data_IF_905404629584
#
_entry.id   IF_905404629584
#
_cell.length_a   1.000
_cell.length_b   1.000
_cell.length_c   1.000
_cell.angle_alpha   90.00
_cell.angle_beta   90.00
_cell.angle_gamma   90.00
#
_symmetry.space_group_name_H-M   'P 1'
#
loop_
_entity.id
_entity.type
_entity.pdbx_description
1 polymer ?
#
# COMPACT_ATOMS: atom_id res chain seq x y z
N UNK A 1 -63.59 -0.31 -41.52
CA UNK A 1 -64.46 0.43 -40.98
C UNK A 1 -65.49 0.28 -42.52
N UNK A 2 -66.58 -0.04 -41.71
CA UNK A 2 -67.66 -0.47 -43.41
C UNK A 2 -68.16 1.13 -43.88
N UNK A 3 -68.28 2.05 -43.18
CA UNK A 3 -69.50 3.29 -43.55
C UNK A 3 -68.80 4.24 -44.56
N UNK A 4 -68.07 3.91 -45.14
CA UNK A 4 -66.99 4.70 -46.10
C UNK A 4 -66.72 6.22 -45.19
N UNK A 5 -66.87 6.65 -43.66
CA UNK A 5 -66.16 7.58 -43.22
C UNK A 5 -65.04 8.12 -43.91
N UNK A 6 -64.67 9.68 -43.92
CA UNK A 6 -63.09 9.88 -44.48
C UNK A 6 -63.04 10.38 -43.45
N UNK A 7 -62.02 10.23 -42.47
CA UNK A 7 -61.12 10.55 -41.39
C UNK A 7 -60.05 11.64 -42.09
N UNK A 8 -60.25 12.82 -41.76
CA UNK A 8 -59.13 13.67 -42.02
C UNK A 8 -58.21 13.94 -40.61
N UNK A 9 -56.99 13.27 -40.91
CA UNK A 9 -56.00 12.99 -39.50
C UNK A 9 -55.08 14.59 -39.99
N UNK A 10 -55.08 15.15 -39.06
CA UNK A 10 -53.87 15.98 -39.05
C UNK A 10 -53.17 15.91 -37.92
N UNK A 11 -51.43 16.08 -38.92
CA UNK A 11 -50.47 15.29 -37.82
C UNK A 11 -49.95 16.56 -37.35
N UNK A 12 -49.99 15.61 -35.80
CA UNK A 12 -49.33 16.86 -34.49
C UNK A 12 -48.02 16.01 -35.03
N UNK A 13 -46.78 17.18 -35.29
CA UNK A 13 -45.44 17.26 -34.85
C UNK A 13 -45.07 16.49 -33.85
N UNK A 14 -45.38 16.23 -32.98
CA UNK A 14 -45.06 15.86 -31.59
C UNK A 14 -45.79 14.49 -31.65
N UNK A 15 -46.02 13.79 -32.29
CA UNK A 15 -46.53 11.90 -32.26
C UNK A 15 -45.61 11.07 -32.21
N UNK A 16 -44.38 11.97 -32.76
CA UNK A 16 -42.57 10.47 -32.75
C UNK A 16 -41.83 11.17 -32.55
N UNK A 17 -41.56 11.53 -30.87
CA UNK A 17 -41.14 12.08 -30.12
C UNK A 17 -40.37 10.66 -29.46
N UNK A 18 -39.08 10.55 -29.44
CA UNK A 18 -38.65 9.55 -28.49
C UNK A 18 -38.27 9.52 -26.85
N UNK A 19 -38.47 11.31 -26.83
CA UNK A 19 -38.28 11.74 -25.57
C UNK A 19 -39.65 12.52 -25.03
N UNK A 20 -40.10 12.56 -24.06
CA UNK A 20 -41.05 13.54 -23.70
C UNK A 20 -40.56 14.54 -22.39
N UNK A 21 -41.45 15.49 -22.22
CA UNK A 21 -40.30 16.82 -21.54
C UNK A 21 -41.06 16.33 -20.01
N UNK A 22 -39.81 16.27 -19.05
CA UNK A 22 -40.41 15.98 -17.98
C UNK A 22 -40.81 17.24 -16.77
N UNK A 23 -40.41 18.08 -17.32
CA UNK A 23 -40.31 19.39 -16.68
C UNK A 23 -39.15 20.60 -17.16
N UNK A 24 -39.35 21.86 -16.53
CA UNK A 24 -37.89 22.56 -16.80
C UNK A 24 -37.64 22.75 -15.28
N UNK A 25 -36.51 21.97 -14.79
CA UNK A 25 -35.63 21.68 -13.11
C UNK A 25 -35.26 23.07 -13.13
N UNK A 26 -34.88 23.19 -12.10
CA UNK A 26 -33.89 24.15 -11.22
C UNK A 26 -33.12 23.61 -10.19
N UNK A 27 -31.98 24.00 -9.99
CA UNK A 27 -30.42 23.00 -9.77
C UNK A 27 -29.64 24.03 -9.52
N UNK A 28 -28.57 23.61 -9.04
CA UNK A 28 -27.21 23.56 -8.93
C UNK A 28 -26.19 23.18 -9.38
N UNK A 29 -25.18 23.86 -10.06
CA UNK A 29 -24.09 22.69 -10.92
C UNK A 29 -23.05 22.61 -10.04
N UNK A 30 -22.57 21.44 -9.75
CA UNK A 30 -21.77 20.92 -8.76
C UNK A 30 -20.01 20.26 -9.09
N UNK A 31 -19.30 21.07 -10.26
CA UNK A 31 -18.22 20.08 -10.87
C UNK A 31 -18.83 19.46 -11.91
N UNK A 32 -19.08 18.26 -12.42
CA UNK A 32 -19.80 17.29 -13.81
C UNK A 32 -21.33 17.38 -13.10
N UNK A 33 -21.30 17.23 -11.67
CA UNK A 33 -22.87 16.64 -11.67
C UNK A 33 -23.54 17.83 -11.22
N UNK A 34 -24.88 17.79 -11.99
CA UNK A 34 -26.37 18.69 -11.36
C UNK A 34 -27.63 18.30 -10.89
N UNK A 35 -27.54 18.81 -9.57
CA UNK A 35 -28.60 18.61 -8.70
C UNK A 35 -29.88 19.51 -8.71
N UNK A 36 -31.14 18.57 -8.65
CA UNK A 36 -32.24 19.44 -8.62
C UNK A 36 -32.60 19.94 -7.52
N UNK A 37 -33.10 20.90 -7.40
CA UNK A 37 -33.60 21.92 -6.16
C UNK A 37 -34.70 21.23 -5.72
N UNK A 38 -35.89 21.04 -5.95
CA UNK A 38 -37.07 20.64 -5.60
C UNK A 38 -37.42 18.94 -6.27
N UNK A 39 -36.62 18.25 -6.37
CA UNK A 39 -36.43 17.16 -6.79
C UNK A 39 -35.38 15.97 -6.24
N UNK A 40 -35.32 14.69 -6.58
CA UNK A 40 -34.48 13.55 -6.24
C UNK A 40 -33.88 13.44 -7.38
N UNK A 41 -33.13 14.68 -7.93
CA UNK A 41 -32.45 14.10 -9.57
C UNK A 41 -31.06 14.24 -9.12
N UNK A 42 -30.29 13.73 -9.13
CA UNK A 42 -28.83 14.34 -9.77
C UNK A 42 -28.33 13.90 -11.26
N UNK A 43 -27.56 14.41 -11.63
CA UNK A 43 -28.02 14.06 -13.24
C UNK A 43 -25.92 14.31 -13.48
N UNK A 44 -25.03 13.26 -14.02
CA UNK A 44 -24.04 13.71 -14.33
C UNK A 44 -23.78 14.35 -15.73
N UNK A 45 -23.37 15.09 -16.10
CA UNK A 45 -23.32 15.72 -17.30
C UNK A 45 -21.72 15.91 -17.82
N UNK A 46 -21.33 15.11 -18.81
CA UNK A 46 -20.18 14.51 -18.97
C UNK A 46 -19.72 15.50 -20.47
N UNK A 47 -18.65 16.03 -20.30
CA UNK A 47 -18.26 16.88 -21.30
C UNK A 47 -18.51 16.57 -22.52
N UNK A 48 -18.46 15.15 -22.96
CA UNK A 48 -18.16 14.52 -23.84
C UNK A 48 -19.51 13.67 -24.23
N UNK A 49 -20.73 13.88 -23.44
CA UNK A 49 -21.80 12.81 -23.61
C UNK A 49 -22.21 13.07 -24.82
N UNK A 50 -22.87 12.10 -25.26
CA UNK A 50 -23.78 11.73 -26.57
C UNK A 50 -24.50 12.44 -26.62
N UNK A 51 -24.82 13.69 -27.87
CA UNK A 51 -25.95 14.23 -28.44
C UNK A 51 -26.70 13.74 -29.06
N UNK A 52 -28.08 13.51 -29.31
CA UNK A 52 -29.11 13.40 -29.64
C UNK A 52 -30.00 14.56 -30.32
N UNK A 53 -30.49 14.03 -31.70
CA UNK A 53 -31.83 15.29 -31.67
C UNK A 53 -33.06 14.48 -31.82
N UNK A 54 -34.12 14.60 -30.79
CA UNK A 54 -35.39 14.79 -30.99
C UNK A 54 -36.65 15.59 -31.31
N UNK A 55 -37.38 15.84 -31.54
CA UNK A 55 -38.51 16.93 -32.17
C UNK A 55 -38.18 18.05 -32.24
N UNK A 56 -36.93 18.44 -32.86
CA UNK A 56 -36.27 19.58 -33.11
C UNK A 56 -35.44 20.48 -31.93
N UNK A 57 -35.40 19.22 -30.26
CA UNK A 57 -34.35 19.74 -29.24
C UNK A 57 -33.33 18.64 -29.70
N UNK A 58 -31.99 19.53 -29.27
CA UNK A 58 -30.91 18.79 -28.97
C UNK A 58 -30.76 18.47 -27.94
N UNK A 59 -30.54 16.92 -27.27
CA UNK A 59 -30.38 16.66 -26.16
C UNK A 59 -29.27 15.70 -25.63
N UNK A 60 -28.43 16.28 -24.48
CA UNK A 60 -27.76 15.30 -24.37
C UNK A 60 -28.43 14.08 -23.00
N UNK A 61 -27.60 13.12 -23.79
CA UNK A 61 -27.89 11.78 -22.32
C UNK A 61 -27.09 11.59 -21.52
N UNK A 62 -27.49 11.80 -20.18
CA UNK A 62 -26.73 11.19 -19.42
C UNK A 62 -26.64 9.77 -19.03
N UNK A 63 -25.45 9.36 -18.33
CA UNK A 63 -25.45 7.95 -17.83
C UNK A 63 -26.70 6.99 -17.18
N UNK A 64 -27.36 8.46 -16.07
CA UNK A 64 -28.53 7.97 -15.77
C UNK A 64 -29.76 7.48 -16.50
N UNK A 65 -29.41 7.64 -17.59
CA UNK A 65 -30.27 7.91 -18.71
C UNK A 65 -31.22 8.91 -19.15
N UNK A 66 -31.16 9.81 -18.55
CA UNK A 66 -32.04 10.84 -18.90
C UNK A 66 -31.54 12.03 -19.98
N UNK A 67 -32.50 13.20 -20.78
CA UNK A 67 -31.91 13.81 -21.69
C UNK A 67 -32.31 15.02 -21.32
N UNK A 68 -31.00 16.10 -21.18
CA UNK A 68 -30.90 16.96 -21.25
C UNK A 68 -30.72 18.29 -22.13
N UNK A 69 -31.52 19.46 -22.18
CA UNK A 69 -31.56 20.39 -23.23
C UNK A 69 -30.09 21.25 -23.63
N UNK A 70 -29.26 21.11 -24.60
CA UNK A 70 -28.49 21.97 -24.58
C UNK A 70 -28.12 22.94 -24.48
N UNK A 71 -29.05 23.94 -24.67
CA UNK A 71 -29.19 25.30 -24.65
C UNK A 71 -30.03 26.11 -23.62
N UNK A 72 -29.91 25.56 -22.62
CA UNK A 72 -30.96 25.82 -21.77
C UNK A 72 -30.53 26.25 -20.32
N UNK A 73 -29.13 25.98 -19.82
CA UNK A 73 -28.65 26.57 -18.73
C UNK A 73 -28.37 27.78 -18.29
N UNK A 74 -30.03 28.11 -18.18
CA UNK A 74 -29.92 30.04 -18.15
C UNK A 74 -29.80 30.46 -16.99
N UNK A 75 -28.60 30.23 -17.17
CA UNK A 75 -27.63 30.75 -15.55
C UNK A 75 -28.06 32.61 -14.92
N UNK A 76 -29.12 32.05 -14.22
CA UNK A 76 -29.98 33.16 -13.35
C UNK A 76 -28.73 33.94 -12.51
N UNK A 77 -28.16 35.13 -12.53
CA UNK A 77 -27.59 35.57 -11.66
C UNK A 77 -28.31 36.02 -10.48
N UNK A 78 -27.31 35.67 -9.45
CA UNK A 78 -28.11 35.06 -8.15
C UNK A 78 -28.80 36.34 -7.89
N UNK A 79 -29.85 36.36 -7.57
CA UNK A 79 -30.80 37.07 -7.02
C UNK A 79 -30.86 36.82 -5.58
N UNK A 80 -29.70 37.95 -5.11
CA UNK A 80 -29.76 37.67 -3.39
C UNK A 80 -30.68 37.00 -2.42
N UNK A 81 -31.03 35.90 -2.65
CA UNK A 81 -31.71 35.26 -1.54
C UNK A 81 -31.92 35.93 -0.45
N UNK A 82 -32.85 36.85 -0.04
CA UNK A 82 -32.34 37.05 1.37
C UNK A 82 -33.23 35.64 2.42
N UNK A 83 -31.69 34.95 2.75
CA UNK A 83 -31.56 34.14 4.13
C UNK A 83 -33.08 33.59 3.82
N UNK A 84 -34.06 32.73 3.24
CA UNK A 84 -34.80 32.01 3.16
C UNK A 84 -34.52 30.57 4.84
N UNK A 85 -34.12 30.95 5.61
CA UNK A 85 -34.34 30.33 6.92
C UNK A 85 -32.79 28.77 6.30
N UNK A 86 -31.27 29.03 6.87
CA UNK A 86 -30.64 28.41 7.29
C UNK A 86 -30.56 27.16 7.84
N UNK A 87 -31.05 26.23 7.43
CA UNK A 87 -31.65 24.98 8.14
C UNK A 87 -32.72 24.09 7.44
N UNK A 88 -33.21 24.63 6.56
CA UNK A 88 -34.45 23.57 5.94
C UNK A 88 -33.87 23.39 4.97
N UNK A 89 -33.17 21.81 4.90
CA UNK A 89 -33.11 21.05 3.31
C UNK A 89 -33.88 20.24 3.41
N UNK A 90 -34.87 20.10 1.80
CA UNK A 90 -35.70 19.51 1.36
C UNK A 90 -35.16 17.55 1.12
N UNK A 91 -35.60 16.76 1.75
CA UNK A 91 -35.88 15.32 1.34
C UNK A 91 -35.01 15.17 0.52
N UNK A 92 -35.33 15.70 -0.95
CA UNK A 92 -34.65 15.24 -2.27
C UNK A 92 -33.24 16.02 -2.35
N UNK A 93 -33.07 16.99 -1.46
CA UNK A 93 -31.68 17.59 -1.94
C UNK A 93 -30.59 16.82 -0.66
N UNK A 94 -31.42 16.71 -0.03
CA UNK A 94 -30.28 15.93 1.33
C UNK A 94 -30.10 14.58 0.56
N UNK A 95 -30.79 13.63 0.09
CA UNK A 95 -30.76 12.51 -0.68
C UNK A 95 -29.88 12.34 -2.18
N UNK A 96 -30.24 13.72 -2.44
CA UNK A 96 -29.11 13.93 -3.97
C UNK A 96 -27.33 14.74 -3.36
N UNK A 97 -26.99 15.06 -2.38
CA UNK A 97 -26.20 15.27 -1.58
C UNK A 97 -25.41 14.07 -0.85
N UNK A 98 -26.17 13.15 -0.26
CA UNK A 98 -25.59 11.84 0.45
C UNK A 98 -25.05 11.28 -0.24
N UNK A 99 -25.61 11.22 -1.99
CA UNK A 99 -25.40 10.22 -3.31
C UNK A 99 -24.29 10.68 -3.93
N UNK A 100 -24.23 12.06 -4.00
CA UNK A 100 -22.43 12.59 -4.26
C UNK A 100 -21.82 12.06 -3.65
N UNK A 101 -21.63 12.49 -2.05
CA UNK A 101 -20.67 12.02 -1.19
C UNK A 101 -20.37 10.40 -1.46
N UNK A 102 -21.67 9.26 -1.18
CA UNK A 102 -21.21 8.00 -0.70
C UNK A 102 -20.19 7.98 -2.05
N UNK A 103 -20.91 8.50 -3.69
CA UNK A 103 -20.11 8.48 -4.86
C UNK A 103 -18.52 8.71 -4.76
N UNK A 104 -18.46 9.50 -4.11
CA UNK A 104 -16.95 10.52 -4.13
C UNK A 104 -16.21 9.62 -3.20
N UNK A 105 -16.86 9.28 -2.19
CA UNK A 105 -16.06 8.34 -0.82
C UNK A 105 -15.23 7.25 -1.43
N UNK A 106 -16.93 6.12 -2.11
CA UNK A 106 -16.26 5.15 -2.77
C UNK A 106 -15.48 4.82 -4.09
N UNK A 107 -15.34 6.27 -4.63
CA UNK A 107 -14.31 6.50 -6.27
C UNK A 107 -13.24 6.65 -5.58
N UNK A 108 -12.58 7.56 -4.79
CA UNK A 108 -11.69 7.63 -3.66
C UNK A 108 -11.15 6.59 -3.02
N UNK A 109 -11.60 5.95 -2.30
CA UNK A 109 -11.31 4.94 -1.64
C UNK A 109 -10.78 3.67 -2.46
N UNK A 110 -11.71 3.73 -3.84
CA UNK A 110 -11.52 2.26 -5.02
C UNK A 110 -10.27 2.78 -5.71
N UNK A 111 -9.63 4.06 -5.96
CA UNK A 111 -8.89 4.54 -6.61
C UNK A 111 -7.03 4.26 -5.45
N UNK A 112 -7.48 4.73 -4.56
CA UNK A 112 -6.71 5.14 -3.32
C UNK A 112 -5.94 3.59 -3.26
N UNK A 113 -6.97 2.48 -2.71
CA UNK A 113 -6.89 0.90 -2.90
C UNK A 113 -6.23 0.36 -3.99
N UNK A 114 -6.48 0.69 -5.37
CA UNK A 114 -6.02 0.13 -6.30
C UNK A 114 -4.58 0.77 -6.39
N UNK A 115 -4.08 1.93 -6.30
CA UNK A 115 -2.71 2.07 -5.96
C UNK A 115 -1.96 1.33 -5.21
N UNK A 116 -2.57 1.59 -3.78
CA UNK A 116 -1.78 0.77 -2.87
C UNK A 116 -1.71 -0.67 -3.14
N UNK A 117 -2.31 -1.28 -3.93
CA UNK A 117 -2.01 -2.46 -4.17
C UNK A 117 -0.83 -2.78 -5.59
N UNK A 118 -0.88 -1.78 -6.26
CA UNK A 118 -0.33 -1.72 -7.39
C UNK A 118 1.09 -1.69 -6.57
N UNK A 119 1.29 -0.86 -5.96
CA UNK A 119 2.85 -0.14 -4.84
C UNK A 119 3.21 -1.47 -4.35
N UNK A 120 2.58 -1.92 -3.28
CA UNK A 120 2.70 -3.08 -2.68
C UNK A 120 2.91 -4.38 -4.19
N UNK A 121 2.51 -4.55 -5.24
CA UNK A 121 3.09 -5.25 -6.08
C UNK A 121 4.74 -5.05 -6.84
N UNK A 122 4.78 -3.78 -7.02
CA UNK A 122 6.23 -3.07 -7.46
C UNK A 122 6.94 -3.56 -6.00
N UNK A 123 6.49 -3.13 -4.63
CA UNK A 123 7.24 -3.31 -3.66
C UNK A 123 7.79 -5.35 -3.57
N UNK A 124 6.91 -5.96 -3.76
CA UNK A 124 7.10 -7.21 -3.57
C UNK A 124 8.46 -7.41 -4.74
N UNK A 125 8.35 -6.97 -6.05
CA UNK A 125 8.97 -7.60 -6.92
C UNK A 125 10.28 -7.35 -6.82
N UNK A 126 10.29 -5.77 -6.34
CA UNK A 126 12.08 -5.27 -5.57
C UNK A 126 12.54 -6.09 -4.42
N UNK A 127 11.56 -6.75 -3.56
CA UNK A 127 12.19 -7.31 -2.64
C UNK A 127 12.79 -8.34 -3.18
N UNK A 128 11.59 -9.31 -4.16
CA UNK A 128 12.04 -10.68 -5.02
C UNK A 128 13.49 -10.05 -5.42
N UNK A 129 14.14 -8.79 -6.40
CA UNK A 129 15.35 -8.85 -6.66
C UNK A 129 16.55 -8.91 -5.15
N UNK A 130 16.08 -8.07 -4.58
CA UNK A 130 16.99 -7.90 -3.17
C UNK A 130 17.27 -9.47 -2.73
N UNK A 131 16.01 -10.30 -2.30
CA UNK A 131 16.38 -11.61 -1.99
C UNK A 131 17.27 -12.47 -2.59
N UNK A 132 17.20 -12.23 -4.18
CA UNK A 132 18.44 -13.30 -5.58
C UNK A 132 19.46 -12.39 -5.30
N UNK A 133 19.62 -11.15 -5.22
CA UNK A 133 21.18 -10.46 -4.84
C UNK A 133 21.82 -11.07 -3.50
N UNK A 134 20.97 -10.95 -2.42
CA UNK A 134 21.11 -11.65 -1.03
C UNK A 134 21.62 -12.61 -0.82
N UNK A 135 20.59 -13.77 -1.54
CA UNK A 135 21.09 -14.98 -2.04
C UNK A 135 22.92 -15.59 -2.69
N UNK A 136 22.66 -14.64 -3.50
CA UNK A 136 23.70 -14.69 -4.36
C UNK A 136 24.86 -14.16 -3.52
N UNK A 137 24.93 -13.15 -2.69
CA UNK A 137 26.01 -12.78 -2.08
C UNK A 137 26.53 -13.80 -0.71
N UNK A 138 25.31 -14.15 -0.31
CA UNK A 138 25.76 -14.86 1.62
C UNK A 138 24.39 -15.83 1.39
N UNK A 139 24.32 -17.02 0.67
CA UNK A 139 23.10 -17.54 0.15
C UNK A 139 22.89 -18.48 1.90
N UNK A 140 23.91 -18.29 2.52
CA UNK A 140 24.04 -19.01 4.21
C UNK A 140 23.17 -18.25 5.02
N UNK A 141 23.96 -16.70 5.20
CA UNK A 141 23.08 -16.04 5.86
C UNK A 141 21.67 -15.57 5.34
N UNK A 142 21.46 -15.90 4.19
CA UNK A 142 20.21 -15.33 3.72
C UNK A 142 19.20 -16.39 4.32
N UNK A 143 19.56 -17.90 4.02
CA UNK A 143 18.93 -19.07 4.22
C UNK A 143 18.39 -19.25 5.79
N UNK A 144 19.03 -19.18 6.95
CA UNK A 144 19.46 -18.86 8.34
C UNK A 144 18.08 -17.96 8.78
N UNK A 145 18.11 -16.48 8.44
CA UNK A 145 16.64 -15.43 8.33
C UNK A 145 15.59 -15.92 7.59
N UNK A 146 15.84 -16.26 5.93
CA UNK A 146 14.66 -16.91 5.95
C UNK A 146 13.90 -17.98 5.88
N UNK A 147 14.58 -18.84 6.95
CA UNK A 147 13.69 -20.09 7.51
C UNK A 147 13.75 -19.82 9.09
N UNK A 148 14.23 -19.24 9.66
CA UNK A 148 14.27 -18.51 10.93
C UNK A 148 14.87 -19.61 11.78
N UNK A 149 15.97 -19.89 11.37
CA UNK A 149 17.23 -21.28 11.39
C UNK A 149 18.18 -20.94 11.34
N UNK A 150 18.79 -20.72 12.92
CA UNK A 150 20.55 -20.54 12.63
C UNK A 150 21.25 -20.95 12.56
N UNK A 151 20.99 -22.65 12.72
CA UNK A 151 21.58 -24.19 12.46
C UNK A 151 21.55 -24.48 10.50
N UNK A 152 21.55 -23.89 10.35
CA UNK A 152 21.73 -23.83 8.45
C UNK A 152 22.95 -23.63 7.86
N UNK A 153 23.38 -24.26 7.03
CA UNK A 153 24.36 -23.99 5.99
C UNK A 153 24.28 -24.11 4.44
N UNK A 154 24.21 -22.73 3.59
CA UNK A 154 23.68 -22.94 2.10
C UNK A 154 24.62 -22.61 1.19
N UNK A 155 24.44 -23.14 -0.05
CA UNK A 155 25.20 -22.90 -1.22
C UNK A 155 24.10 -22.80 -2.26
N UNK A 156 24.55 -21.95 -3.24
CA UNK A 156 23.55 -21.52 -4.27
C UNK A 156 23.99 -22.35 -5.09
N UNK A 157 23.39 -23.00 -5.81
CA UNK A 157 23.90 -23.94 -7.24
C UNK A 157 23.24 -23.37 -8.48
N UNK A 158 22.36 -23.10 -8.65
CA UNK A 158 21.76 -22.46 -9.89
C UNK A 158 20.60 -21.15 -9.46
N UNK A 159 20.65 -20.64 -10.87
CA UNK A 159 19.26 -19.64 -10.67
C UNK A 159 17.66 -19.84 -10.33
N UNK A 160 17.87 -19.30 -9.06
CA UNK A 160 16.46 -18.96 -7.93
C UNK A 160 16.76 -20.45 -7.03
N UNK A 161 18.02 -20.93 -7.21
CA UNK A 161 17.99 -22.42 -6.72
C UNK A 161 19.23 -22.60 -5.51
N UNK A 162 18.86 -22.94 -4.12
CA UNK A 162 19.51 -22.97 -3.07
C UNK A 162 19.71 -24.19 -2.31
N UNK A 163 20.91 -24.82 -2.52
CA UNK A 163 21.10 -25.97 -1.58
C UNK A 163 21.46 -25.59 -0.24
N UNK A 164 20.40 -26.54 0.94
CA UNK A 164 20.52 -25.76 1.66
C UNK A 164 20.86 -27.55 3.09
N UNK A 165 21.47 -27.43 4.20
CA UNK A 165 22.12 -28.53 4.92
C UNK A 165 21.89 -28.10 6.67
N UNK A 166 21.46 -28.84 7.25
CA UNK A 166 21.17 -28.67 8.72
C UNK A 166 22.88 -28.29 9.05
N UNK A 167 23.14 -28.08 10.12
CA UNK A 167 24.08 -27.56 10.72
C UNK A 167 24.33 -28.05 12.38
N UNK A 168 25.02 -28.80 13.23
CA UNK A 168 25.36 -28.95 14.68
C UNK A 168 25.76 -28.23 15.53
N UNK A 169 25.51 -27.60 16.35
CA UNK A 169 26.21 -26.74 16.92
C UNK A 169 27.62 -27.24 17.91
N UNK A 170 28.35 -27.31 18.24
CA UNK A 170 29.51 -27.42 19.25
C UNK A 170 29.39 -26.80 20.62
N UNK A 171 29.49 -27.63 21.85
CA UNK A 171 29.48 -27.20 22.76
C UNK A 171 30.98 -26.35 23.41
N UNK A 172 30.72 -25.42 24.18
CA UNK A 172 32.01 -24.64 24.26
C UNK A 172 33.42 -25.52 25.20
N UNK A 173 32.84 -26.27 25.71
CA UNK A 173 34.13 -27.51 25.75
C UNK A 173 34.58 -28.24 25.05
N UNK A 174 34.33 -28.19 23.69
CA UNK A 174 34.31 -29.12 22.41
C UNK A 174 35.22 -28.04 21.48
N UNK A 175 35.69 -27.01 21.57
CA UNK A 175 36.46 -26.22 21.00
C UNK A 175 37.05 -25.31 21.26
N UNK A 176 38.49 -24.97 20.98
CA UNK A 176 39.49 -24.06 21.99
C UNK A 176 40.42 -23.34 20.50
N UNK A 177 40.66 -21.92 20.76
CA UNK A 177 40.73 -21.48 19.86
C UNK A 177 42.87 -21.24 20.29
N UNK A 178 43.19 -21.62 19.04
CA UNK A 178 44.84 -21.99 19.37
C UNK A 178 45.56 -20.88 18.77
N UNK A 179 46.52 -20.78 19.07
CA UNK A 179 47.53 -19.14 18.77
C UNK A 179 48.17 -19.98 17.25
N UNK A 180 49.01 -19.27 16.58
CA UNK A 180 49.70 -19.71 15.14
C UNK A 180 50.59 -20.71 15.54
N UNK A 181 51.60 -20.26 16.68
CA UNK A 181 52.32 -21.03 17.09
C UNK A 181 52.36 -22.80 16.76
N UNK A 182 51.26 -22.74 17.36
CA UNK A 182 50.63 -24.36 17.12
C UNK A 182 50.31 -25.07 15.75
N UNK A 183 50.44 -24.61 15.23
CA UNK A 183 50.28 -24.23 13.53
C UNK A 183 50.77 -24.52 12.90
N UNK A 184 51.98 -23.75 13.03
CA UNK A 184 53.07 -23.85 12.15
C UNK A 184 54.45 -23.30 13.03
N UNK A 185 55.02 -23.56 13.15
CA UNK A 185 56.28 -23.31 14.52
C UNK A 185 57.16 -22.37 13.80
N UNK A 186 57.20 -22.51 12.26
CA UNK A 186 58.29 -22.32 11.57
C UNK A 186 58.24 -21.15 10.74
N UNK A 187 56.96 -20.64 10.61
CA UNK A 187 56.20 -19.26 10.08
C UNK A 187 54.83 -18.65 10.63
N UNK A 188 55.00 -17.45 11.27
CA UNK A 188 53.51 -17.16 11.49
C UNK A 188 52.51 -16.41 10.26
N UNK A 189 52.45 -17.26 9.45
CA UNK A 189 51.00 -16.78 8.68
C UNK A 189 49.80 -16.96 9.20
N UNK A 190 48.88 -15.89 8.59
CA UNK A 190 47.57 -15.77 9.59
C UNK A 190 46.65 -16.31 7.97
N UNK A 191 45.66 -16.43 8.76
CA UNK A 191 44.55 -17.15 7.66
C UNK A 191 43.10 -16.24 7.90
N UNK A 192 42.34 -15.96 6.60
CA UNK A 192 41.50 -15.81 6.24
C UNK A 192 40.19 -15.93 7.61
N UNK A 193 40.24 -17.27 7.93
CA UNK A 193 39.12 -17.85 8.86
C UNK A 193 40.25 -18.05 9.97
N UNK A 194 39.78 -18.14 11.57
CA UNK A 194 40.19 -18.51 13.06
C UNK A 194 40.73 -19.62 13.00
N UNK A 195 41.74 -20.11 13.43
CA UNK A 195 42.19 -21.56 13.18
C UNK A 195 41.52 -21.91 15.30
N UNK A 196 40.78 -23.35 15.53
CA UNK A 196 40.64 -23.63 15.95
C UNK A 196 40.87 -25.18 16.89
N UNK A 197 41.17 -25.31 17.26
CA UNK A 197 40.93 -27.18 17.65
C UNK A 197 39.36 -27.35 17.96
N UNK A 198 39.17 -28.48 17.46
CA UNK A 198 37.27 -28.97 17.61
C UNK A 198 37.78 -30.54 18.19
N UNK A 199 36.99 -30.79 19.49
CA UNK A 199 37.22 -32.12 19.37
C UNK A 199 35.57 -33.05 19.68
N UNK A 200 35.75 -33.59 18.17
CA UNK A 200 34.23 -34.27 18.01
C UNK A 200 34.85 -36.01 18.47
N UNK A 201 34.21 -36.29 19.56
CA UNK A 201 33.85 -37.55 19.75
C UNK A 201 35.29 -38.38 20.35
N UNK A 202 35.97 -37.40 20.66
CA UNK A 202 37.21 -38.12 21.24
C UNK A 202 38.15 -38.12 20.26
N UNK A 203 38.20 -37.38 18.56
CA UNK A 203 39.33 -37.26 18.28
C UNK A 203 39.72 -35.56 18.34
N UNK A 204 40.47 -34.88 18.54
CA UNK A 204 41.21 -33.29 18.46
C UNK A 204 41.53 -33.51 17.14
N UNK A 205 40.90 -32.30 16.24
CA UNK A 205 41.42 -32.08 14.69
C UNK A 205 41.24 -30.48 14.84
N UNK A 206 42.06 -30.03 13.92
CA UNK A 206 42.39 -28.37 13.65
C UNK A 206 41.52 -28.75 13.22
N UNK A 207 40.91 -27.15 12.82
CA UNK A 207 40.43 -26.49 11.72
C UNK A 207 40.38 -25.18 11.73
N UNK A 208 39.30 -24.28 11.24
CA UNK A 208 39.28 -22.97 11.00
C UNK A 208 37.67 -22.29 10.64
N UNK A 209 37.47 -21.51 11.43
CA UNK A 209 35.62 -21.03 11.77
C UNK A 209 35.77 -19.58 10.63
N UNK A 210 34.99 -19.50 9.98
CA UNK A 210 34.57 -18.47 9.59
C UNK A 210 33.99 -17.29 10.44
N UNK A 211 34.41 -16.00 11.01
CA UNK A 211 33.83 -15.50 11.62
C UNK A 211 32.55 -14.90 11.76
N UNK A 212 32.12 -14.62 10.06
CA UNK A 212 30.75 -13.80 9.59
C UNK A 212 29.67 -14.79 9.74
N UNK A 213 29.96 -15.99 9.66
CA UNK A 213 29.00 -17.28 9.67
C UNK A 213 29.00 -18.14 10.04
N UNK A 214 30.05 -18.31 11.24
CA UNK A 214 30.21 -19.20 12.27
C UNK A 214 30.44 -21.06 11.76
N UNK A 215 30.74 -21.05 10.41
CA UNK A 215 30.91 -22.38 9.85
C UNK A 215 32.24 -22.51 10.03
N UNK A 216 32.31 -24.06 10.37
CA UNK A 216 33.94 -24.64 10.85
C UNK A 216 34.07 -25.49 9.23
N UNK A 217 35.48 -25.23 8.07
CA UNK A 217 35.82 -25.51 7.67
C UNK A 217 37.09 -26.29 7.96
N UNK A 218 37.27 -27.09 7.36
CA UNK A 218 38.48 -27.71 7.38
C UNK A 218 40.41 -27.77 6.80
N UNK A 219 40.09 -26.52 6.06
CA UNK A 219 41.37 -25.39 5.45
C UNK A 219 41.09 -23.67 5.54
N UNK A 220 41.70 -23.04 5.59
CA UNK A 220 41.51 -21.69 4.85
C UNK A 220 42.30 -20.99 4.16
N UNK A 221 42.25 -20.33 3.68
CA UNK A 221 43.57 -19.40 2.71
C UNK A 221 44.60 -18.53 3.39
N UNK A 222 45.81 -18.92 3.33
CA UNK A 222 46.61 -17.45 3.29
C UNK A 222 46.20 -16.07 3.41
N UNK A 223 46.57 -15.03 4.69
CA UNK A 223 45.92 -14.08 4.76
C UNK A 223 47.14 -13.32 5.28
N UNK A 224 46.95 -11.30 4.52
CA UNK A 224 48.62 -10.73 5.35
C UNK A 224 47.67 -10.56 6.91
N UNK A 225 48.84 -10.89 7.63
CA UNK A 225 48.49 -10.74 9.43
C UNK A 225 48.45 -9.14 9.47
N UNK A 226 48.76 -8.41 9.01
CA UNK A 226 48.01 -6.95 9.17
C UNK A 226 46.51 -6.38 9.03
N UNK A 227 46.17 -7.44 8.25
CA UNK A 227 44.64 -7.31 8.09
C UNK A 227 43.76 -8.32 9.00
N UNK A 228 44.04 -9.95 9.08
CA UNK A 228 43.65 -11.02 10.03
C UNK A 228 44.10 -11.15 11.13
N UNK A 229 44.76 -10.13 11.85
CA UNK A 229 45.55 -10.69 12.88
C UNK A 229 44.57 -11.12 14.27
N UNK A 230 43.61 -9.77 14.31
CA UNK A 230 42.23 -9.61 15.16
C UNK A 230 41.12 -9.18 13.96
N UNK A 231 40.37 -10.70 14.72
CA UNK A 231 39.10 -10.80 13.94
C UNK A 231 37.79 -11.06 14.87
N UNK A 232 36.76 -10.24 14.72
CA UNK A 232 35.58 -10.44 15.12
C UNK A 232 34.66 -11.33 15.09
N UNK A 233 33.97 -11.56 16.39
CA UNK A 233 32.85 -12.90 16.09
C UNK A 233 32.04 -12.58 17.12
N UNK A 234 30.90 -13.44 16.86
CA UNK A 234 29.61 -13.24 17.48
C UNK A 234 29.57 -14.51 18.20
N UNK A 235 29.39 -14.85 19.32
CA UNK A 235 28.83 -16.16 20.26
C UNK A 235 27.88 -15.55 21.21
N UNK A 236 26.23 -15.95 21.04
CA UNK A 236 25.51 -16.02 21.55
C UNK A 236 25.14 -14.39 22.14
N UNK A 237 25.44 -13.61 21.07
CA UNK A 237 25.20 -12.77 20.92
C UNK A 237 26.27 -11.40 22.24
N UNK A 238 27.14 -11.76 22.38
CA UNK A 238 27.91 -11.14 22.64
C UNK A 238 29.30 -11.10 21.71
N UNK A 239 29.92 -10.11 21.38
CA UNK A 239 31.23 -9.61 20.47
C UNK A 239 32.34 -10.07 20.92
N UNK A 240 33.21 -10.60 20.22
CA UNK A 240 34.61 -11.21 21.26
C UNK A 240 35.91 -10.52 20.03
N UNK A 241 36.83 -9.69 20.45
CA UNK A 241 37.69 -9.65 19.46
C UNK A 241 38.76 -11.15 19.61
N UNK A 242 39.07 -12.08 18.79
CA UNK A 242 40.64 -12.70 18.65
C UNK A 242 41.72 -12.75 17.94
N UNK A 243 42.52 -12.67 18.76
CA UNK A 243 44.05 -12.28 17.83
C UNK A 243 44.08 -13.84 17.75
N UNK A 244 44.80 -14.06 16.42
CA UNK A 244 44.95 -15.39 15.92
C UNK A 244 46.51 -15.52 16.35
N UNK A 245 47.20 -14.62 16.46
CA UNK A 245 49.04 -14.88 17.23
C UNK A 245 48.89 -15.45 18.50
N UNK A 246 48.35 -14.60 19.17
CA UNK A 246 48.52 -15.44 21.05
C UNK A 246 47.12 -16.34 20.86
N UNK A 247 46.01 -16.60 20.00
CA UNK A 247 44.49 -17.08 20.79
C UNK A 247 44.11 -16.84 21.63
N UNK A 248 44.10 -15.27 21.94
CA UNK A 248 43.76 -15.16 23.23
C UNK A 248 42.21 -13.82 22.84
N UNK A 249 41.11 -14.49 23.30
CA UNK A 249 39.60 -13.67 23.31
C UNK A 249 39.54 -12.67 24.23
N UNK A 250 39.30 -11.36 23.63
CA UNK A 250 38.84 -9.86 24.39
C UNK A 250 37.56 -9.76 23.91
N UNK A 251 36.66 -9.83 25.02
CA UNK A 251 35.25 -9.45 24.98
C UNK A 251 35.50 -7.58 24.24
N UNK A 252 34.41 -7.49 23.92
CA UNK A 252 34.35 -5.47 23.10
C UNK A 252 33.12 -5.03 23.43
N UNK A 253 32.91 -3.91 24.42
CA UNK A 253 31.66 -3.59 24.89
C UNK A 253 30.91 -2.81 23.53
N UNK A 254 30.05 -3.64 23.17
CA UNK A 254 29.33 -2.92 21.90
C UNK A 254 28.75 -1.15 21.86
N UNK A 255 28.83 -0.88 23.59
CA UNK A 255 28.62 0.62 23.21
C UNK A 255 28.77 1.67 22.40
N UNK A 256 30.02 0.92 21.99
CA UNK A 256 31.34 1.71 21.06
C UNK A 256 30.44 1.65 19.74
N UNK A 257 29.62 1.03 19.51
CA UNK A 257 29.29 1.04 17.90
C UNK A 257 28.53 1.08 18.06
N UNK A 258 27.74 2.51 16.85
CA UNK A 258 26.29 2.86 16.06
C UNK A 258 25.69 2.36 15.63
N UNK A 259 24.15 1.31 15.77
CA UNK A 259 23.43 1.01 14.90
C UNK A 259 23.44 2.22 14.21
N UNK A 260 22.99 1.08 12.98
CA UNK A 260 22.39 1.50 11.67
C UNK A 260 21.14 1.51 11.85
N UNK A 261 20.23 2.50 12.24
CA UNK A 261 18.49 2.34 12.25
C UNK A 261 18.19 2.82 10.47
N UNK A 262 17.54 1.85 10.05
CA UNK A 262 16.88 2.08 8.94
C UNK A 262 15.47 2.59 9.20
N UNK A 263 15.00 3.83 9.31
CA UNK A 263 13.37 4.50 9.52
C UNK A 263 12.55 3.78 8.00
N UNK A 264 11.68 3.32 8.41
CA UNK A 264 10.64 3.26 7.47
C UNK A 264 10.03 4.42 7.05
N UNK A 265 9.80 4.50 5.51
CA UNK A 265 9.00 5.48 5.58
C UNK A 265 7.86 5.87 5.56
N UNK A 266 7.46 7.12 5.96
CA UNK A 266 6.04 8.00 6.53
C UNK A 266 5.44 7.69 5.35
N UNK A 267 4.48 7.09 6.09
CA UNK A 267 3.17 7.09 4.74
C UNK A 267 2.07 8.52 4.97
N UNK A 268 2.37 9.36 4.19
CA UNK A 268 1.16 10.85 4.79
C UNK A 268 -0.48 10.19 4.95
N UNK A 269 -0.74 10.07 5.68
CA UNK A 269 -2.06 10.38 5.53
C UNK A 269 -3.69 11.14 5.02
N UNK A 270 -4.38 10.66 4.34
CA UNK A 270 -5.05 11.30 3.86
C UNK A 270 -6.00 11.93 4.59
N UNK A 271 -6.15 13.15 4.37
CA UNK A 271 -7.25 14.23 5.46
C UNK A 271 -8.16 14.33 4.76
N UNK A 272 -9.25 13.39 5.47
CA UNK A 272 -11.20 13.34 4.70
C UNK A 272 -11.27 14.93 4.94
N UNK A 273 -12.36 15.44 4.25
CA UNK A 273 -12.43 16.54 4.05
C UNK A 273 -13.91 16.47 5.07
N UNK A 274 -14.21 16.61 5.58
CA UNK A 274 -15.31 16.70 7.01
C UNK A 274 -16.39 17.78 6.63
N UNK A 275 -17.91 17.45 6.23
CA UNK A 275 -18.58 18.35 6.39
C UNK A 275 -19.46 18.40 8.52
N UNK A 276 -19.29 20.23 8.55
CA UNK A 276 -19.34 20.61 9.75
C UNK A 276 -21.25 20.47 9.90
N UNK A 277 -22.19 20.29 9.04
CA UNK A 277 -23.51 20.27 9.74
C UNK A 277 -24.03 18.73 9.81
N UNK A 278 -24.47 18.73 11.23
CA UNK A 278 -24.91 17.58 11.83
C UNK A 278 -26.34 17.39 11.97
N UNK A 279 -26.53 19.06 11.96
CA UNK A 279 -28.10 19.25 12.24
C UNK A 279 -28.88 19.22 11.42
N UNK A 280 -29.37 17.47 11.36
CA UNK A 280 -30.61 16.95 10.18
C UNK A 280 -32.09 17.32 11.04
N UNK A 281 -32.70 18.58 10.90
CA UNK A 281 -34.27 18.57 12.06
C UNK A 281 -34.97 18.05 10.53
N UNK A 282 -35.93 17.07 10.88
CA UNK A 282 -36.90 16.72 9.95
C UNK A 282 -38.32 17.79 10.27
N UNK A 283 -38.17 18.00 8.48
CA UNK A 283 -39.50 19.22 8.40
C UNK A 283 -40.67 18.92 8.79
N UNK A 284 -41.23 17.83 9.06
CA UNK A 284 -42.26 17.62 9.80
C UNK A 284 -42.45 17.37 11.14
N UNK A 285 -41.06 17.48 11.85
CA UNK A 285 -41.24 17.85 13.65
C UNK A 285 -41.64 19.61 13.70
N UNK A 286 -40.61 20.45 12.73
CA UNK A 286 -41.40 21.82 12.69
C UNK A 286 -42.81 21.75 12.27
N UNK A 287 -43.38 21.39 11.55
CA UNK A 287 -44.73 21.63 11.22
C UNK A 287 -45.30 21.05 12.14
N UNK A 288 -45.54 20.05 12.67
CA UNK A 288 -45.93 19.69 13.77
C UNK A 288 -45.88 20.72 15.08
N UNK A 289 -44.39 21.29 15.21
CA UNK A 289 -45.10 22.20 16.26
C UNK A 289 -45.37 23.73 16.12
N UNK A 290 -45.41 23.94 14.65
CA UNK A 290 -46.38 25.12 14.49
C UNK A 290 -47.86 25.33 14.14
N UNK A 291 -48.13 24.02 13.96
CA UNK A 291 -49.49 23.61 13.63
C UNK A 291 -50.01 23.46 15.18
N UNK A 292 -49.67 22.84 16.20
CA UNK A 292 -49.90 23.22 17.75
C UNK A 292 -49.65 24.34 18.48
N UNK A 293 -48.91 25.37 17.88
CA UNK A 293 -49.23 26.67 18.70
C UNK A 293 -50.05 27.84 17.83
N UNK A 294 -50.89 27.39 16.87
CA UNK A 294 -51.94 28.22 16.54
C UNK A 294 -53.05 27.48 16.74
N UNK A 295 -53.18 26.85 17.88
CA UNK A 295 -54.33 25.89 17.97
C UNK A 295 -54.30 25.92 19.77
N UNK A 296 -54.02 26.92 20.64
CA UNK A 296 -54.05 27.42 21.56
C UNK A 296 -54.21 29.02 22.23
#
# INVERSE_FOLDING_TARGET
MPDKTILIWKPSNDTNCEYKPMGPWKGIMMGSHWIADKAPLLLEILHNAKTIKSCNWNLTITPQGYAIGTNRFKENKPRRVRRAIEGLITSSQLAAELSYLSWNISTTLSFSFTHAMHSMCEYVEQNRRWALAASASDPTTFSRVMFNNPYLTARKVGPGVIKVWPCVALEPSQYVFIPLEELNPVKKECFEFIPIKIDIGGEEKIAFVNPENMIISPSSRKAPCNAFRKQIINIDNEIFEVDQITGTISEINVNYYKNMAFDPPVIHGINPISFHQLVLNNVTDFLTLFLLEQRT
#
